data_IF_257727753161
#
_entry.id   IF_257727753161
#
_cell.length_a   1.000
_cell.length_b   1.000
_cell.length_c   1.000
_cell.angle_alpha   90.00
_cell.angle_beta   90.00
_cell.angle_gamma   90.00
#
_symmetry.space_group_name_H-M   'P 1'
#
loop_
_entity.id
_entity.type
_entity.pdbx_description
1 polymer ?
#
# COMPACT_ATOMS: atom_id res chain seq x y z
N UNK A 1 -1.94 13.61 -25.67
CA UNK A 1 -2.83 14.76 -24.75
C UNK A 1 -1.40 15.86 -24.12
N UNK A 2 -1.75 17.01 -24.32
CA UNK A 2 -0.71 18.10 -23.52
C UNK A 2 0.28 17.51 -22.19
N UNK A 3 -0.45 16.66 -21.43
CA UNK A 3 0.05 16.42 -20.27
C UNK A 3 1.35 15.48 -20.75
N UNK A 4 0.71 14.15 -21.54
CA UNK A 4 1.99 13.05 -21.92
C UNK A 4 2.88 13.90 -22.70
N UNK A 5 2.76 14.69 -23.31
CA UNK A 5 4.00 15.51 -24.03
C UNK A 5 4.58 16.18 -23.03
N UNK A 6 4.12 17.18 -22.31
CA UNK A 6 4.47 17.84 -21.34
C UNK A 6 5.97 16.61 -20.52
N UNK A 7 5.08 15.79 -20.17
CA UNK A 7 6.17 14.73 -19.62
C UNK A 7 7.36 14.10 -19.92
N UNK A 8 6.91 13.74 -21.71
CA UNK A 8 7.90 13.31 -22.52
C UNK A 8 9.22 14.39 -22.58
N UNK A 9 8.57 15.36 -22.81
CA UNK A 9 9.99 16.34 -22.55
C UNK A 9 10.61 16.63 -21.90
N UNK A 10 10.09 16.19 -20.34
CA UNK A 10 10.56 16.15 -18.73
C UNK A 10 11.35 14.91 -18.65
N UNK A 11 11.11 14.19 -19.13
CA UNK A 11 11.89 12.15 -19.06
C UNK A 11 11.89 11.91 -20.56
N UNK A 12 12.84 12.17 -21.23
CA UNK A 12 13.32 11.75 -22.67
C UNK A 12 13.09 10.28 -22.70
N UNK A 13 12.91 9.55 -23.45
CA UNK A 13 12.97 8.06 -23.85
C UNK A 13 14.47 7.95 -23.63
N UNK A 14 14.28 6.43 -22.88
CA UNK A 14 15.71 6.07 -22.46
C UNK A 14 16.70 5.51 -23.76
N UNK A 15 17.98 6.09 -23.73
CA UNK A 15 19.06 5.99 -24.58
C UNK A 15 18.51 4.06 -25.09
N UNK A 16 18.88 3.52 -26.44
CA UNK A 16 18.67 2.68 -26.87
C UNK A 16 17.62 1.77 -27.18
N UNK A 17 16.56 2.74 -26.97
CA UNK A 17 15.35 2.24 -27.36
C UNK A 17 14.57 1.17 -26.32
N UNK A 18 15.02 1.25 -25.20
CA UNK A 18 14.76 0.54 -23.94
C UNK A 18 13.25 1.14 -23.08
N UNK A 19 12.20 0.21 -22.89
CA UNK A 19 11.01 0.37 -22.98
C UNK A 19 10.91 1.02 -21.19
N UNK A 20 10.19 1.95 -21.38
CA UNK A 20 9.77 2.70 -19.82
C UNK A 20 8.37 2.82 -19.40
N UNK A 21 7.83 3.11 -18.60
CA UNK A 21 6.66 3.45 -17.75
C UNK A 21 6.73 4.79 -17.54
N UNK A 22 5.20 5.34 -18.29
CA UNK A 22 4.95 7.10 -17.99
C UNK A 22 3.82 6.44 -17.18
N UNK A 23 3.74 7.42 -15.46
CA UNK A 23 2.48 7.89 -15.38
C UNK A 23 2.15 9.10 -14.99
N UNK A 24 1.00 9.46 -15.57
CA UNK A 24 0.18 11.27 -15.41
C UNK A 24 -0.49 11.11 -13.95
N UNK A 25 -0.28 11.96 -12.39
CA UNK A 25 -0.91 11.89 -11.92
C UNK A 25 -2.08 12.59 -11.90
N UNK A 26 -2.41 13.39 -12.21
CA UNK A 26 -3.21 14.28 -12.91
C UNK A 26 -4.05 13.82 -13.71
N UNK A 27 -3.58 13.18 -15.01
CA UNK A 27 -4.98 12.35 -15.88
C UNK A 27 -5.03 10.63 -14.96
N UNK A 28 -4.20 10.11 -14.03
CA UNK A 28 -4.25 8.87 -13.44
C UNK A 28 -4.40 7.93 -14.55
N UNK A 29 -2.96 8.16 -15.69
CA UNK A 29 -3.11 7.10 -16.46
C UNK A 29 -1.93 6.80 -16.60
N UNK A 30 -1.18 5.18 -16.91
CA UNK A 30 -0.15 4.73 -17.15
C UNK A 30 -0.04 4.23 -18.88
N UNK A 31 1.24 4.54 -19.12
CA UNK A 31 1.27 4.10 -19.86
C UNK A 31 2.86 3.56 -20.55
N UNK A 32 2.91 2.22 -21.09
CA UNK A 32 4.07 1.60 -21.43
C UNK A 32 4.56 1.70 -22.75
N UNK A 33 5.52 2.18 -22.91
CA UNK A 33 6.28 2.96 -24.16
C UNK A 33 7.44 2.22 -24.66
N UNK A 34 7.52 1.90 -25.54
CA UNK A 34 9.19 2.10 -26.43
C UNK A 34 9.31 2.79 -27.43
N UNK A 35 10.01 3.98 -27.28
CA UNK A 35 10.39 5.12 -27.70
C UNK A 35 8.72 6.27 -28.31
N UNK A 36 9.00 6.15 -29.40
CA UNK A 36 7.34 6.93 -29.51
C UNK A 36 6.23 6.44 -29.54
N UNK A 37 5.96 4.60 -29.44
CA UNK A 37 5.27 3.46 -30.10
C UNK A 37 4.29 3.37 -28.34
N UNK A 38 3.01 3.25 -28.18
CA UNK A 38 2.40 3.12 -26.87
C UNK A 38 2.31 1.53 -27.22
N UNK A 39 2.83 0.41 -26.18
CA UNK A 39 3.29 -0.63 -26.33
C UNK A 39 1.54 -0.99 -25.33
N UNK A 40 1.22 -0.30 -24.32
CA UNK A 40 0.16 -0.81 -23.02
C UNK A 40 -0.18 1.05 -22.44
N UNK A 41 -1.35 0.73 -22.75
CA UNK A 41 -1.95 2.03 -21.85
C UNK A 41 -3.11 1.56 -21.16
N UNK A 42 -3.67 1.84 -19.47
CA UNK A 42 -4.62 1.74 -19.11
C UNK A 42 -5.03 3.15 -17.97
N UNK A 43 -5.99 2.55 -17.34
CA UNK A 43 -5.98 3.85 -16.33
C UNK A 43 -5.69 3.39 -14.60
N UNK A 44 -4.99 4.71 -14.11
CA UNK A 44 -4.82 3.84 -13.02
C UNK A 44 -5.74 4.58 -11.28
N UNK A 45 -5.13 4.54 -9.95
CA UNK A 45 -5.71 5.44 -9.12
C UNK A 45 -4.08 5.88 -8.26
N UNK A 46 -4.18 7.23 -8.36
CA UNK A 46 -3.33 7.93 -7.59
C UNK A 46 -3.56 8.07 -6.53
N UNK A 47 -2.05 9.02 -5.51
CA UNK A 47 -2.22 9.22 -4.12
C UNK A 47 -3.30 10.76 -3.98
N UNK A 48 -3.91 10.15 -2.81
CA UNK A 48 -5.44 11.47 -2.42
C UNK A 48 -4.38 12.52 -2.62
N UNK A 49 -3.39 13.10 -2.07
CA UNK A 49 -2.66 14.16 -1.61
C UNK A 49 -3.03 14.72 0.01
N UNK A 50 -3.67 13.56 0.54
CA UNK A 50 -3.92 14.23 1.94
C UNK A 50 -3.01 13.60 2.68
N UNK A 51 -3.20 14.42 4.08
CA UNK A 51 -2.41 14.31 5.24
C UNK A 51 -3.20 13.84 6.36
N UNK A 52 -2.62 12.82 6.69
CA UNK A 52 -2.82 12.50 7.66
C UNK A 52 -1.73 12.58 9.11
N UNK A 53 -2.16 13.57 10.41
CA UNK A 53 -1.79 13.98 11.33
C UNK A 53 -1.95 13.07 12.74
N UNK A 54 -0.97 12.67 13.59
CA UNK A 54 -1.61 12.21 14.47
C UNK A 54 -0.11 13.17 16.12
N UNK A 55 -0.99 12.93 17.28
CA UNK A 55 -0.60 13.38 18.49
C UNK A 55 -0.10 15.37 18.10
N UNK A 56 -1.30 16.38 17.58
CA UNK A 56 -0.79 17.61 17.74
C UNK A 56 0.48 17.99 16.85
N UNK A 57 0.44 16.89 15.70
CA UNK A 57 1.59 17.20 14.89
C UNK A 57 3.03 16.78 14.81
N UNK A 58 3.03 16.18 15.62
CA UNK A 58 4.46 15.29 15.58
C UNK A 58 4.66 14.62 15.05
N UNK A 59 3.57 13.61 14.21
CA UNK A 59 3.84 12.75 13.35
C UNK A 59 2.80 12.96 12.11
N UNK A 60 3.38 13.00 10.95
CA UNK A 60 2.60 13.83 9.58
C UNK A 60 2.59 12.33 8.65
N UNK A 61 1.59 12.35 7.79
CA UNK A 61 1.78 10.99 6.73
C UNK A 61 1.18 11.91 5.57
N UNK A 62 1.70 12.31 4.30
CA UNK A 62 1.13 12.90 3.01
C UNK A 62 1.11 11.64 2.20
N UNK A 63 -0.32 11.36 1.93
CA UNK A 63 -0.94 10.48 0.70
C UNK A 63 -0.52 10.87 -0.61
N UNK A 64 0.81 11.28 -0.79
CA UNK A 64 1.11 11.45 -2.67
C UNK A 64 1.78 10.50 -3.00
N UNK A 65 1.49 10.68 -4.69
CA UNK A 65 2.04 9.04 -5.62
C UNK A 65 3.49 10.49 -5.82
N UNK A 66 5.03 9.75 -5.72
CA UNK A 66 6.30 10.58 -6.06
C UNK A 66 6.16 11.00 -7.25
N UNK A 67 6.93 12.02 -7.49
CA UNK A 67 7.00 12.50 -8.75
C UNK A 67 8.26 12.40 -9.51
N UNK A 68 8.84 11.96 -10.44
CA UNK A 68 10.16 12.20 -10.73
C UNK A 68 10.66 11.02 -11.51
N UNK A 69 11.77 10.29 -11.29
CA UNK A 69 12.32 9.42 -12.13
C UNK A 69 12.59 7.78 -11.24
N UNK A 70 12.01 6.94 -11.08
CA UNK A 70 12.12 5.37 -10.41
C UNK A 70 12.16 4.33 -11.52
N UNK A 71 13.01 3.47 -10.72
CA UNK A 71 13.37 2.31 -11.47
C UNK A 71 12.61 0.91 -10.84
N UNK A 72 12.03 0.29 -12.02
CA UNK A 72 11.38 -1.15 -11.36
C UNK A 72 13.01 -1.91 -10.57
N UNK A 73 12.39 -2.42 -9.59
CA UNK A 73 13.42 -2.91 -8.68
C UNK A 73 13.35 -4.43 -7.98
N UNK A 74 11.71 -4.64 -8.47
CA UNK A 74 11.51 -6.12 -8.46
C UNK A 74 9.91 -6.18 -8.30
N UNK A 75 9.73 -7.73 -8.85
CA UNK A 75 7.99 -8.12 -8.95
C UNK A 75 7.68 -9.37 -8.03
N UNK A 76 6.36 -9.60 -7.64
CA UNK A 76 5.71 -10.20 -6.81
C UNK A 76 4.74 -10.64 -6.99
N UNK A 77 4.39 -12.04 -6.99
CA UNK A 77 2.97 -12.45 -7.12
C UNK A 77 2.73 -12.57 -5.94
N UNK A 78 0.61 -12.44 -5.95
CA UNK A 78 -0.08 -12.36 -4.23
C UNK A 78 0.82 -11.77 -3.33
N UNK A 79 0.98 -10.25 -3.41
CA UNK A 79 2.15 -9.87 -2.53
C UNK A 79 1.30 -9.43 -1.08
N UNK A 80 1.73 -9.90 0.04
CA UNK A 80 1.14 -9.66 0.72
C UNK A 80 1.43 -8.34 1.63
N UNK A 81 0.67 -7.23 2.37
CA UNK A 81 1.04 -6.05 2.85
C UNK A 81 0.83 -5.93 4.19
N UNK A 82 2.28 -5.18 4.51
CA UNK A 82 2.53 -5.02 5.55
C UNK A 82 2.04 -4.22 6.31
N UNK A 83 0.75 -3.56 6.43
CA UNK A 83 0.64 -2.29 6.85
C UNK A 83 1.54 -1.22 7.74
N UNK A 84 2.13 0.17 7.01
CA UNK A 84 2.47 1.13 8.38
C UNK A 84 1.98 0.89 9.67
N UNK A 85 2.14 2.02 10.39
CA UNK A 85 1.40 2.41 11.62
C UNK A 85 -0.15 3.52 11.25
N UNK A 86 0.55 4.53 9.94
CA UNK A 86 -0.69 4.92 9.57
C UNK A 86 -2.09 4.58 8.95
N UNK A 87 -2.24 3.59 8.86
CA UNK A 87 -3.11 2.39 8.75
C UNK A 87 -4.01 2.44 9.36
N UNK A 88 -3.57 1.41 11.06
CA UNK A 88 -3.96 1.56 11.87
C UNK A 88 -4.56 3.07 12.47
N UNK A 89 -4.21 4.19 12.16
CA UNK A 89 -4.15 5.35 13.13
C UNK A 89 -5.39 5.96 12.32
N UNK A 90 -5.33 5.68 10.77
CA UNK A 90 -6.54 6.04 10.12
C UNK A 90 -7.84 5.43 10.52
N UNK A 91 -7.89 4.19 10.68
CA UNK A 91 -9.00 3.38 11.05
C UNK A 91 -9.35 4.05 12.25
N UNK A 92 -8.64 4.03 13.31
CA UNK A 92 -8.76 4.62 14.71
C UNK A 92 -9.61 6.00 14.77
N UNK A 93 -9.01 7.09 13.95
CA UNK A 93 -9.37 8.29 13.82
C UNK A 93 -10.52 8.31 13.32
N UNK A 94 -11.33 7.15 11.98
CA UNK A 94 -12.23 7.55 11.35
C UNK A 94 -13.54 6.74 12.36
N UNK A 95 -13.29 6.19 13.38
CA UNK A 95 -14.03 5.63 14.67
C UNK A 95 -14.32 6.37 15.64
N UNK A 96 -13.52 7.15 16.10
CA UNK A 96 -13.08 7.87 16.94
C UNK A 96 -12.64 6.94 18.44
N UNK A 97 -12.03 5.77 17.88
CA UNK A 97 -10.91 5.12 18.87
C UNK A 97 -9.45 5.56 19.42
N UNK A 98 -9.23 5.00 20.00
CA UNK A 98 -8.20 5.39 20.65
C UNK A 98 -6.91 3.98 20.21
N UNK A 99 -5.39 4.45 20.17
CA UNK A 99 -4.42 3.30 19.65
C UNK A 99 -3.53 3.00 20.91
N UNK A 100 -3.64 1.79 20.67
CA UNK A 100 -2.35 0.84 21.61
C UNK A 100 -1.52 0.55 20.57
N UNK A 101 0.04 0.85 20.48
CA UNK A 101 0.98 0.37 20.01
C UNK A 101 1.36 -1.03 20.77
N UNK A 102 1.19 -2.26 20.34
CA UNK A 102 1.44 -3.53 20.86
C UNK A 102 2.93 -4.06 21.03
N UNK A 103 3.92 -4.24 21.62
CA UNK A 103 5.18 -4.43 21.77
C UNK A 103 5.19 -6.12 22.27
N UNK A 104 5.86 -6.69 21.77
CA UNK A 104 6.64 -8.32 22.42
C UNK A 104 6.55 -7.80 24.03
N UNK A 105 5.98 -8.40 24.54
CA UNK A 105 6.14 -8.57 26.22
C UNK A 105 5.20 -7.77 26.85
N UNK A 106 4.50 -6.98 26.29
CA UNK A 106 3.14 -6.07 26.30
C UNK A 106 1.80 -7.35 26.85
N UNK A 107 1.24 -6.77 27.86
CA UNK A 107 0.09 -7.74 28.41
C UNK A 107 -1.23 -6.55 28.27
N UNK A 108 -1.85 -7.03 27.27
CA UNK A 108 -3.35 -5.88 27.06
C UNK A 108 -4.35 -6.29 27.92
N UNK A 109 -5.11 -5.69 29.28
CA UNK A 109 -6.05 -6.45 29.49
C UNK A 109 -7.24 -6.36 28.58
N UNK A 110 -8.18 -6.89 28.28
CA UNK A 110 -9.69 -7.24 27.91
C UNK A 110 -10.57 -6.70 28.29
N UNK A 111 -11.70 -6.17 28.88
CA UNK A 111 -13.11 -5.94 29.09
C UNK A 111 -13.77 -7.09 29.74
N UNK A 112 -13.54 -8.71 28.74
CA UNK A 112 -13.86 -9.85 29.39
C UNK A 112 -12.93 -10.50 30.50
N UNK A 113 -12.41 -9.39 31.07
CA UNK A 113 -11.50 -10.21 32.22
C UNK A 113 -9.82 -11.27 31.57
N UNK A 114 -9.83 -11.22 30.26
CA UNK A 114 -8.69 -12.01 29.38
C UNK A 114 -7.28 -10.62 29.11
N UNK A 115 -6.61 -11.63 28.30
CA UNK A 115 -5.60 -10.44 28.19
C UNK A 115 -5.04 -10.66 26.22
N UNK A 116 -4.43 -9.54 26.25
CA UNK A 116 -4.08 -9.62 24.47
C UNK A 116 -2.33 -9.46 24.85
N UNK A 117 -2.29 -10.76 24.08
CA UNK A 117 -0.14 -11.04 23.84
C UNK A 117 0.25 -11.22 22.83
N UNK A 118 1.26 -11.06 22.62
CA UNK A 118 1.90 -11.88 21.73
C UNK A 118 3.06 -12.49 21.71
N UNK A 119 2.46 -14.64 21.68
CA UNK A 119 3.44 -15.13 21.39
C UNK A 119 3.95 -15.64 19.70
N UNK A 120 5.39 -15.94 19.50
CA UNK A 120 6.14 -16.10 18.22
C UNK A 120 5.50 -15.76 18.07
N UNK A 121 4.50 -15.96 16.59
CA UNK A 121 4.57 -14.78 15.45
C UNK A 121 2.85 -14.44 15.34
N UNK A 122 2.40 -14.68 16.61
CA UNK A 122 0.73 -14.32 16.68
C UNK A 122 0.80 -13.32 17.87
N UNK A 123 -0.06 -12.50 17.76
CA UNK A 123 -0.75 -11.67 18.32
C UNK A 123 -2.21 -13.07 19.11
N UNK A 124 -2.46 -13.21 20.39
CA UNK A 124 -3.00 -13.92 20.51
C UNK A 124 -3.91 -13.28 21.91
N UNK A 125 -5.37 -13.55 21.94
CA UNK A 125 -6.15 -13.26 23.00
C UNK A 125 -6.71 -14.65 23.56
N UNK A 126 -6.15 -14.18 25.28
CA UNK A 126 -6.33 -15.39 26.25
C UNK A 126 -7.54 -15.10 26.98
N UNK A 127 -8.57 -15.77 27.05
CA UNK A 127 -9.31 -15.46 27.82
C UNK A 127 -9.69 -15.88 29.54
N UNK A 128 -10.74 -15.36 29.92
CA UNK A 128 -10.45 -15.84 31.54
C UNK A 128 -10.11 -17.12 32.10
N UNK A 129 -11.43 -18.38 30.94
CA UNK A 129 -10.75 -19.43 31.26
C UNK A 129 -9.56 -19.93 30.75
N UNK A 130 -8.45 -19.59 30.69
CA UNK A 130 -7.22 -19.76 30.18
C UNK A 130 -7.13 -20.17 28.97
N UNK A 131 -8.15 -20.62 28.04
CA UNK A 131 -7.99 -20.55 26.68
C UNK A 131 -7.41 -19.32 25.79
N UNK A 132 -6.29 -20.11 24.86
CA UNK A 132 -5.62 -19.02 23.75
C UNK A 132 -5.99 -19.34 22.44
N UNK A 133 -6.19 -18.17 21.84
CA UNK A 133 -6.35 -18.10 20.64
C UNK A 133 -5.82 -17.27 19.62
N UNK A 134 -5.13 -17.24 18.09
CA UNK A 134 -4.56 -16.14 17.96
C UNK A 134 -5.52 -15.35 16.85
N UNK A 135 -5.67 -14.04 17.13
CA UNK A 135 -6.53 -12.92 16.35
C UNK A 135 -6.40 -12.93 14.92
N UNK A 136 -7.58 -12.67 14.21
CA UNK A 136 -7.60 -12.58 12.93
C UNK A 136 -7.06 -11.61 12.34
N UNK A 137 -6.57 -11.61 11.42
CA UNK A 137 -5.67 -10.77 10.46
C UNK A 137 -6.68 -9.98 8.96
N UNK A 138 -6.18 -8.68 8.61
CA UNK A 138 -6.81 -8.44 7.39
C UNK A 138 -7.33 -7.54 7.12
N UNK A 139 -7.95 -6.53 6.44
CA UNK A 139 -8.56 -5.31 6.36
C UNK A 139 -10.10 -5.70 6.89
N UNK A 140 -10.41 -4.85 7.47
CA UNK A 140 -11.61 -4.76 8.11
C UNK A 140 -11.26 -5.88 9.59
N UNK A 141 -10.49 -6.33 9.64
CA UNK A 141 -10.36 -7.49 11.17
C UNK A 141 -9.17 -6.49 12.32
N UNK A 142 -9.03 -5.48 11.81
CA UNK A 142 -8.14 -4.57 12.97
C UNK A 142 -8.68 -5.05 14.38
N UNK A 143 -7.70 -5.83 15.20
CA UNK A 143 -7.60 -5.60 16.36
C UNK A 143 -8.46 -4.38 17.14
N UNK A 144 -9.53 -4.45 17.66
CA UNK A 144 -10.11 -3.25 18.91
C UNK A 144 -10.39 -3.89 20.16
N UNK A 145 -9.74 -2.88 20.98
CA UNK A 145 -9.87 -3.76 22.64
C UNK A 145 -10.14 -2.40 23.40
N UNK A 146 -10.95 -2.46 24.46
CA UNK A 146 -11.05 -1.52 25.42
C UNK A 146 -10.82 -0.19 24.72
N UNK A 147 -11.88 0.49 23.83
CA UNK A 147 -11.92 1.31 23.10
C UNK A 147 -10.66 1.55 22.13
N UNK A 148 -10.14 0.71 22.00
CA UNK A 148 -8.09 0.93 21.29
C UNK A 148 -8.25 0.66 20.34
N UNK A 149 -7.58 0.80 18.98
CA UNK A 149 -7.39 0.04 17.87
C UNK A 149 -5.58 -0.59 18.10
N UNK A 150 -5.78 -1.77 18.54
CA UNK A 150 -4.20 -2.54 18.30
C UNK A 150 -3.97 -2.49 17.74
N UNK A 151 -2.29 -1.90 17.43
CA UNK A 151 -1.04 -2.04 16.46
C UNK A 151 -0.19 -3.13 16.96
N UNK A 152 -0.61 -4.17 16.25
CA UNK A 152 0.56 -5.68 16.32
C UNK A 152 1.47 -5.08 15.83
N UNK A 153 2.35 -5.50 16.72
CA UNK A 153 4.11 -6.00 15.81
C UNK A 153 4.53 -6.51 14.78
N UNK A 154 5.59 -5.85 13.86
CA UNK A 154 5.98 -5.99 12.55
C UNK A 154 6.74 -7.41 13.51
N UNK A 155 6.42 -8.19 12.06
CA UNK A 155 6.72 -9.92 12.05
C UNK A 155 5.48 -11.05 12.94
N UNK A 156 4.68 -10.22 12.94
CA UNK A 156 3.59 -10.91 13.16
C UNK A 156 2.32 -11.20 12.49
N UNK A 157 1.52 -12.72 12.53
CA UNK A 157 0.61 -12.91 11.20
C UNK A 157 -0.56 -11.56 11.35
N UNK A 158 -0.54 -10.78 12.48
CA UNK A 158 -1.99 -10.33 12.33
C UNK A 158 -1.76 -8.64 12.15
N UNK A 159 0.22 -8.64 11.64
CA UNK A 159 0.16 -7.39 10.84
C UNK A 159 0.72 -7.09 9.36
N UNK A 160 -0.07 -8.73 8.95
CA UNK A 160 0.04 -9.47 7.31
C UNK A 160 -1.45 -9.25 7.16
N UNK A 161 -1.45 -8.72 5.62
CA UNK A 161 -3.11 -8.10 4.77
C UNK A 161 -2.92 -8.97 3.62
N UNK A 162 -3.72 -9.88 3.42
CA UNK A 162 -3.61 -10.62 2.32
C UNK A 162 -4.41 -9.87 1.32
N UNK A 163 -4.66 -9.61 -0.25
CA UNK A 163 -5.37 -9.83 -1.10
C UNK A 163 -5.71 -7.83 -1.40
N UNK A 164 -5.08 -6.90 -0.76
CA UNK A 164 -5.28 -5.97 -0.63
C UNK A 164 -4.28 -5.25 -1.83
N UNK A 165 -3.52 -5.73 -2.03
CA UNK A 165 -2.68 -5.49 -3.31
C UNK A 165 -3.00 -5.85 -4.41
N UNK A 166 -4.21 -7.02 -4.34
CA UNK A 166 -4.34 -7.22 -5.63
C UNK A 166 -3.23 -8.41 -6.19
N UNK A 167 -3.51 -9.31 -7.39
CA UNK A 167 -2.65 -10.21 -7.69
C UNK A 167 -1.36 -10.23 -7.70
N UNK A 168 -0.49 -8.99 -8.13
CA UNK A 168 0.78 -8.59 -8.70
C UNK A 168 0.88 -7.34 -7.73
N UNK A 169 2.34 -7.55 -7.50
CA UNK A 169 3.02 -6.00 -7.64
C UNK A 169 4.41 -5.66 -7.89
N UNK A 170 4.63 -4.46 -8.63
CA UNK A 170 5.96 -4.30 -9.47
C UNK A 170 6.82 -2.78 -8.29
N UNK A 171 7.70 -2.95 -7.47
CA UNK A 171 8.36 -2.08 -6.70
C UNK A 171 9.12 -1.31 -7.42
N UNK A 172 8.96 0.04 -6.95
CA UNK A 172 9.83 0.74 -7.48
C UNK A 172 10.93 1.36 -6.47
N UNK A 173 10.78 0.75 -5.26
CA UNK A 173 11.88 1.87 -4.28
C UNK A 173 10.94 2.71 -3.51
N UNK A 174 11.52 2.64 -1.98
CA UNK A 174 10.94 3.57 -1.15
C UNK A 174 9.51 3.67 -0.43
N UNK A 175 9.09 2.20 -0.54
CA UNK A 175 7.92 1.75 -0.15
C UNK A 175 6.88 1.68 -1.05
N UNK A 176 7.15 2.36 -2.10
CA UNK A 176 5.97 2.64 -3.55
C UNK A 176 6.01 1.72 -4.79
N UNK A 177 4.83 1.34 -4.92
CA UNK A 177 4.96 0.23 -6.43
C UNK A 177 3.59 0.52 -6.99
N UNK A 178 3.77 0.11 -7.77
CA UNK A 178 2.69 -0.59 -8.61
C UNK A 178 2.28 -1.87 -8.68
N UNK A 179 0.66 -1.90 -8.31
CA UNK A 179 0.04 -3.03 -7.69
C UNK A 179 -1.44 -3.02 -8.13
N UNK A 180 -2.06 -3.94 -8.15
CA UNK A 180 -3.67 -4.60 -8.28
C UNK A 180 -4.15 -4.13 -6.68
N UNK A 181 -5.78 -4.27 -6.65
CA UNK A 181 -6.64 -4.31 -5.97
C UNK A 181 -7.27 -4.72 -5.44
N UNK A 182 -8.20 -5.32 -4.30
CA UNK A 182 -9.03 -5.61 -3.74
C UNK A 182 -10.50 -4.41 -4.35
N UNK A 183 -10.06 -3.32 -4.58
CA UNK A 183 -11.19 -2.25 -4.17
C UNK A 183 -11.16 -1.76 -5.80
N UNK A 184 -11.53 -2.63 -7.44
CA UNK A 184 -11.20 -2.07 -8.54
C UNK A 184 -12.55 -0.79 -9.17
N UNK A 185 -13.13 -0.31 -8.09
CA UNK A 185 -13.97 0.54 -8.34
C UNK A 185 -13.18 2.31 -8.14
N UNK A 186 -12.16 2.02 -7.49
CA UNK A 186 -11.18 3.26 -7.37
C UNK A 186 -10.16 3.82 -8.41
N UNK A 187 -10.51 2.82 -9.46
CA UNK A 187 -9.27 3.01 -10.42
C UNK A 187 -10.13 4.11 -11.21
N UNK A 188 -8.84 5.18 -11.78
CA UNK A 188 -9.26 6.53 -12.08
C UNK A 188 -9.79 7.36 -11.05
N UNK A 189 -9.46 7.52 -9.66
CA UNK A 189 -9.47 8.12 -8.96
C UNK A 189 -8.00 8.77 -8.01
N UNK A 190 -8.30 9.70 -6.98
CA UNK A 190 -7.16 9.81 -6.33
C UNK A 190 -7.41 9.32 -5.11
N UNK A 191 -7.43 8.12 -5.06
CA UNK A 191 -8.21 7.62 -3.37
C UNK A 191 -7.03 6.73 -3.03
N UNK A 192 -5.64 7.04 -3.46
CA UNK A 192 -4.25 5.80 -3.04
C UNK A 192 -4.02 6.44 -1.47
N UNK A 193 -2.90 5.75 -0.90
CA UNK A 193 -1.90 6.35 -0.17
C UNK A 193 -0.38 7.03 -0.39
N UNK A 194 -0.10 6.76 -1.72
CA UNK A 194 0.82 7.18 -2.41
C UNK A 194 0.95 6.22 -3.76
N UNK A 195 0.97 4.84 -2.97
CA UNK A 195 0.90 3.34 -4.71
C UNK A 195 0.08 3.81 -6.03
N UNK A 196 0.75 3.56 -6.73
CA UNK A 196 0.12 3.66 -7.87
C UNK A 196 -1.06 2.33 -8.57
N UNK A 197 -2.03 2.76 -7.73
CA UNK A 197 -3.44 1.15 -8.47
C UNK A 197 -3.85 0.72 -9.81
N UNK A 198 -3.59 -0.32 -10.33
CA UNK A 198 -4.38 -0.84 -11.47
C UNK A 198 -4.93 -1.63 -11.61
N UNK A 199 -5.72 -2.50 -12.40
CA UNK A 199 -6.72 -3.04 -12.27
C UNK A 199 -5.69 -4.60 -12.28
N UNK A 200 -5.94 -5.38 -11.69
CA UNK A 200 -5.35 -7.03 -11.46
C UNK A 200 -5.05 -7.27 -12.74
N UNK A 201 -5.94 -7.49 -13.76
CA UNK A 201 -6.02 -7.85 -15.46
C UNK A 201 -4.18 -7.06 -15.58
N UNK A 202 -4.82 -5.73 -15.72
CA UNK A 202 -3.23 -4.59 -15.98
C UNK A 202 -2.04 -5.19 -15.39
N UNK A 203 -2.53 -5.38 -13.87
CA UNK A 203 -0.63 -5.50 -13.60
C UNK A 203 -0.08 -7.01 -13.82
N UNK A 204 -1.13 -7.66 -13.65
CA UNK A 204 -0.74 -9.26 -14.46
C UNK A 204 -0.34 -9.11 -15.56
N UNK A 205 -0.74 -8.24 -16.49
CA UNK A 205 -0.35 -7.92 -18.14
C UNK A 205 1.32 -7.83 -17.66
N UNK A 206 1.49 -6.19 -16.90
CA UNK A 206 2.68 -5.21 -16.99
C UNK A 206 3.51 -6.11 -16.15
N UNK A 207 3.27 -7.00 -15.06
CA UNK A 207 4.13 -8.16 -14.77
C UNK A 207 4.66 -9.14 -15.63
N UNK A 208 4.23 -9.33 -16.48
CA UNK A 208 4.66 -10.23 -17.79
C UNK A 208 5.84 -9.79 -18.68
N UNK A 209 5.63 -8.92 -19.08
CA UNK A 209 6.30 -8.11 -19.83
C UNK A 209 7.30 -6.77 -19.49
N UNK A 210 7.42 -6.04 -18.22
CA UNK A 210 8.08 -5.06 -17.70
C UNK A 210 8.92 -5.86 -17.27
N UNK A 211 9.57 -5.29 -17.55
CA UNK A 211 11.99 -6.37 -16.79
C UNK A 211 12.02 -5.71 -15.47
N UNK A 212 12.83 -6.20 -15.08
CA UNK A 212 12.99 -5.36 -13.38
C UNK A 212 14.61 -4.54 -14.46
N UNK A 213 14.49 -3.17 -14.02
CA UNK A 213 15.45 -2.02 -14.28
C UNK A 213 14.84 -1.13 -15.21
N UNK A 214 13.19 -1.25 -15.61
CA UNK A 214 12.62 -0.64 -16.28
C UNK A 214 12.16 1.17 -15.58
N UNK A 215 12.95 2.13 -16.19
CA UNK A 215 12.84 3.60 -16.09
C UNK A 215 10.75 3.36 -15.78
N UNK A 216 11.02 4.28 -14.81
CA UNK A 216 9.28 4.66 -14.71
C UNK A 216 9.10 6.58 -14.36
N UNK A 217 8.87 7.08 -15.35
CA UNK A 217 8.72 8.56 -14.85
C UNK A 217 7.37 8.55 -14.44
N UNK A 218 7.04 9.80 -13.52
CA UNK A 218 6.38 9.75 -12.58
C UNK A 218 6.22 11.31 -12.72
N UNK A 219 4.81 12.31 -13.27
CA UNK A 219 4.96 13.68 -13.00
C UNK A 219 3.30 14.27 -12.71
#
# INVERSE_FOLDING_TARGET
>A
SDSLERALEAAPAPPGGQPFIVVSIEERRLWYKQGDQTIFTTRVATGSGKTLVKDGGVDEWKFETPRGKLVVQGKEIDPVWVPPDWHFIEFATKRGLGIKKLQRGDSLETPDGGFITVEGNDVVHTYADGRTYPLESGEGREIVAAGNVVIPPFGTNQRKFRGVLGSHRILLGDGYALHGTDKPQSIGQAVSHGCVRLRNEDIAYLYSIVPVGTPVFIY
#
